data_IF_485145361443
#
_entry.id   IF_485145361443
#
_cell.length_a   1.000
_cell.length_b   1.000
_cell.length_c   1.000
_cell.angle_alpha   90.00
_cell.angle_beta   90.00
_cell.angle_gamma   90.00
#
_symmetry.space_group_name_H-M   'P 1'
#
loop_
_entity.id
_entity.type
_entity.pdbx_description
1 polymer ?
#
# COMPACT_ATOMS: atom_id res chain seq x y z
N UNK A 1 14.53 20.42 36.29
CA UNK A 1 15.01 21.11 34.48
C UNK A 1 15.19 22.49 34.69
N UNK A 2 16.35 23.21 34.94
CA UNK A 2 16.66 24.59 35.16
C UNK A 2 16.77 25.14 33.75
N UNK A 3 16.81 26.06 33.24
CA UNK A 3 17.04 26.55 32.09
C UNK A 3 18.37 27.93 31.97
N UNK A 4 19.06 27.64 31.54
CA UNK A 4 20.32 28.75 31.87
C UNK A 4 19.59 29.92 31.21
N UNK A 5 20.03 31.05 31.95
CA UNK A 5 19.19 31.94 31.62
C UNK A 5 19.89 33.25 31.00
N UNK A 6 20.03 33.37 29.58
CA UNK A 6 20.61 34.09 28.50
C UNK A 6 20.84 35.63 29.42
N UNK A 7 21.74 35.60 30.08
CA UNK A 7 22.60 37.12 29.84
C UNK A 7 22.31 38.08 28.67
N UNK A 8 21.54 38.46 28.21
CA UNK A 8 21.61 39.89 26.79
C UNK A 8 22.34 40.47 27.62
N UNK A 9 23.80 40.94 27.19
CA UNK A 9 24.64 42.07 27.58
C UNK A 9 24.27 43.08 26.39
N UNK A 10 23.41 43.95 26.47
CA UNK A 10 23.16 45.70 25.62
C UNK A 10 24.37 46.29 25.59
N UNK A 11 24.84 46.05 24.61
CA UNK A 11 26.07 46.79 24.69
C UNK A 11 26.29 48.13 23.89
N UNK A 12 26.17 49.53 25.11
CA UNK A 12 26.01 50.70 23.91
C UNK A 12 27.13 51.02 23.68
N UNK A 13 27.06 51.86 22.29
CA UNK A 13 28.68 52.27 21.74
C UNK A 13 28.56 53.64 22.54
N UNK A 14 29.89 53.81 23.34
CA UNK A 14 30.33 55.04 23.62
C UNK A 14 30.91 55.47 24.81
N UNK A 15 32.26 55.88 24.50
CA UNK A 15 33.20 56.68 25.30
C UNK A 15 34.50 55.83 25.51
N UNK A 16 35.45 55.72 24.79
CA UNK A 16 37.06 56.22 25.97
C UNK A 16 37.95 55.01 26.10
N UNK A 17 38.82 55.28 25.31
CA UNK A 17 40.31 55.13 25.50
C UNK A 17 40.84 54.42 25.59
N UNK A 18 41.90 53.48 25.39
CA UNK A 18 43.34 53.25 26.29
C UNK A 18 43.04 51.52 26.53
N UNK A 19 43.54 50.43 25.66
CA UNK A 19 44.36 50.14 25.51
C UNK A 19 44.70 48.66 24.61
N UNK A 20 45.09 48.82 23.51
CA UNK A 20 45.88 47.63 22.57
C UNK A 20 46.95 47.00 23.20
N UNK A 21 46.00 45.82 23.93
CA UNK A 21 47.51 44.96 24.43
C UNK A 21 46.55 43.37 24.83
N UNK A 22 45.56 42.64 24.31
CA UNK A 22 45.52 41.41 24.31
C UNK A 22 45.42 40.47 23.05
N UNK A 23 46.60 40.12 22.36
CA UNK A 23 46.50 39.43 21.60
C UNK A 23 45.50 38.02 21.14
N UNK A 24 44.91 37.87 22.56
CA UNK A 24 44.09 36.16 22.37
C UNK A 24 43.01 36.74 22.62
N UNK A 25 42.53 35.68 22.36
CA UNK A 25 40.65 35.33 22.87
C UNK A 25 40.38 35.81 24.46
N UNK A 26 39.71 36.32 24.71
CA UNK A 26 38.71 36.06 25.98
C UNK A 26 38.58 35.08 26.51
N UNK A 27 39.39 34.30 27.74
CA UNK A 27 38.95 33.12 27.89
C UNK A 27 37.96 32.73 28.54
N UNK A 28 36.97 33.59 28.95
CA UNK A 28 35.23 33.22 28.71
C UNK A 28 35.02 33.47 28.03
N UNK A 29 35.33 33.77 26.32
CA UNK A 29 34.82 33.48 24.73
C UNK A 29 35.10 32.13 24.54
N UNK A 30 36.51 31.75 24.83
CA UNK A 30 37.24 30.24 24.47
C UNK A 30 35.97 28.91 25.56
N UNK A 31 35.76 29.36 26.57
CA UNK A 31 34.94 28.53 27.37
C UNK A 31 33.64 28.47 26.38
N UNK A 32 32.68 29.54 26.51
CA UNK A 32 31.55 29.82 25.61
C UNK A 32 31.91 29.43 23.94
N UNK A 33 32.74 29.36 23.45
CA UNK A 33 33.10 28.35 21.77
C UNK A 33 32.82 26.53 22.43
N UNK A 34 34.08 26.39 23.19
CA UNK A 34 33.66 24.90 23.83
C UNK A 34 32.20 24.41 23.85
N UNK A 35 30.94 24.86 24.96
CA UNK A 35 29.84 24.90 25.13
C UNK A 35 29.44 24.65 23.69
N UNK A 36 29.71 25.68 23.04
CA UNK A 36 28.88 25.77 21.97
C UNK A 36 28.79 24.58 21.14
N UNK A 37 30.15 24.17 20.54
CA UNK A 37 30.64 23.00 19.79
C UNK A 37 29.90 21.84 20.51
N UNK A 38 30.06 21.68 22.11
CA UNK A 38 29.32 20.50 22.06
C UNK A 38 27.65 20.02 21.72
N UNK A 39 27.27 21.44 21.98
CA UNK A 39 25.61 21.71 21.74
C UNK A 39 25.67 21.52 20.01
N UNK A 40 26.34 21.33 19.69
CA UNK A 40 25.91 21.74 17.71
C UNK A 40 26.45 20.23 18.07
N UNK A 41 27.31 19.24 18.17
CA UNK A 41 27.44 18.01 18.66
C UNK A 41 25.99 17.21 18.62
N UNK A 42 25.67 17.52 20.06
CA UNK A 42 24.07 17.16 20.31
C UNK A 42 23.46 17.37 18.88
N UNK A 43 23.43 18.64 18.46
CA UNK A 43 22.20 18.83 17.68
C UNK A 43 22.24 18.42 16.30
N UNK A 44 24.11 17.52 16.08
CA UNK A 44 23.87 16.79 14.69
C UNK A 44 23.64 15.38 14.87
N UNK A 45 23.95 14.84 16.26
CA UNK A 45 23.15 13.56 16.51
C UNK A 45 21.58 13.29 16.49
N UNK A 46 21.03 14.74 17.14
CA UNK A 46 19.54 14.52 17.01
C UNK A 46 19.41 15.13 15.74
N UNK A 47 19.38 15.10 14.74
CA UNK A 47 19.75 15.66 13.13
C UNK A 47 19.51 14.18 12.27
N UNK A 48 20.66 13.49 13.05
CA UNK A 48 20.81 12.36 12.49
C UNK A 48 19.77 11.04 12.66
N UNK A 49 19.37 11.00 13.91
CA UNK A 49 18.65 10.02 14.42
C UNK A 49 16.96 10.51 13.98
N UNK A 50 16.73 11.66 13.88
CA UNK A 50 15.63 12.12 13.25
C UNK A 50 15.34 11.71 11.44
N UNK A 51 16.58 12.30 11.05
CA UNK A 51 16.42 11.65 9.51
C UNK A 51 16.07 10.15 9.74
N UNK A 52 17.11 9.09 10.15
CA UNK A 52 16.43 7.76 10.44
C UNK A 52 15.20 7.58 10.78
N UNK A 53 15.09 8.10 11.76
CA UNK A 53 13.45 7.94 11.90
C UNK A 53 12.34 8.36 10.96
N UNK A 54 12.76 9.31 10.14
CA UNK A 54 12.22 9.49 9.04
C UNK A 54 12.10 8.59 7.92
N UNK A 55 13.64 8.00 7.92
CA UNK A 55 13.41 6.91 6.74
C UNK A 55 13.16 5.35 7.42
N UNK A 56 12.90 5.10 8.58
CA UNK A 56 12.09 4.00 8.96
C UNK A 56 10.51 4.23 8.97
N UNK A 57 9.87 5.53 8.94
CA UNK A 57 9.06 5.79 8.48
C UNK A 57 8.39 5.38 6.88
N UNK A 58 9.04 5.51 6.06
CA UNK A 58 9.21 5.55 5.02
C UNK A 58 9.05 4.29 4.85
N UNK A 59 10.11 2.97 5.30
CA UNK A 59 10.15 1.89 5.30
C UNK A 59 8.97 1.51 5.46
N UNK A 60 8.50 1.95 6.69
CA UNK A 60 7.09 1.04 7.28
C UNK A 60 5.80 1.52 6.28
N UNK A 61 5.59 2.43 6.11
CA UNK A 61 4.55 3.16 4.62
C UNK A 61 4.82 1.97 3.82
N UNK A 62 5.59 1.56 2.93
CA UNK A 62 5.47 0.46 1.83
C UNK A 62 5.25 -0.51 2.28
N UNK A 63 5.54 -1.53 3.52
CA UNK A 63 5.03 -2.31 4.40
C UNK A 63 3.40 -2.08 4.33
N UNK A 64 3.48 -1.11 4.86
CA UNK A 64 1.73 -1.41 4.88
C UNK A 64 1.13 -1.01 3.57
N UNK A 65 1.19 -0.11 2.58
CA UNK A 65 1.17 -0.59 1.29
C UNK A 65 1.05 -2.07 0.56
N UNK A 66 1.91 -3.02 0.92
CA UNK A 66 2.26 -3.82 0.58
C UNK A 66 1.18 -5.11 1.29
N UNK A 67 0.83 -4.59 2.51
CA UNK A 67 -0.68 -5.17 3.41
C UNK A 67 -1.27 -4.79 2.77
N UNK A 68 -1.75 -3.97 2.58
CA UNK A 68 -2.92 -3.20 1.69
C UNK A 68 -3.16 -3.67 0.79
N UNK A 69 -2.49 -4.25 -0.07
CA UNK A 69 -2.50 -4.50 -1.47
C UNK A 69 -2.56 -6.12 -1.29
N UNK A 70 -2.55 -6.52 -0.12
CA UNK A 70 -2.32 -8.01 -0.02
C UNK A 70 -4.16 -8.33 0.27
N UNK A 71 -4.58 -7.53 1.51
CA UNK A 71 -6.15 -7.48 2.03
C UNK A 71 -6.57 -7.62 0.67
N UNK A 72 -6.25 -6.49 0.02
CA UNK A 72 -7.49 -6.30 -1.17
C UNK A 72 -7.82 -7.76 -2.43
N UNK A 73 -6.53 -8.21 -2.44
CA UNK A 73 -5.97 -9.52 -3.21
C UNK A 73 -6.67 -10.81 -2.26
N UNK A 74 -6.95 -10.78 -0.89
CA UNK A 74 -7.70 -11.95 -0.38
C UNK A 74 -9.66 -11.30 -0.44
N UNK A 75 -9.67 -9.79 -0.15
CA UNK A 75 -10.81 -9.67 -0.69
C UNK A 75 -11.58 -9.86 -2.03
N UNK A 76 -10.54 -10.14 -2.92
CA UNK A 76 -11.08 -10.47 -4.41
C UNK A 76 -11.45 -11.88 -4.47
N UNK A 77 -10.50 -12.69 -3.64
CA UNK A 77 -10.79 -14.03 -3.50
C UNK A 77 -12.05 -14.24 -3.04
N UNK A 78 -12.19 -13.80 -1.79
CA UNK A 78 -13.37 -14.31 -0.79
C UNK A 78 -15.25 -13.94 -1.86
N UNK A 79 -14.74 -12.73 -2.32
CA UNK A 79 -15.43 -12.09 -3.35
C UNK A 79 -15.93 -13.42 -4.11
N UNK A 80 -15.33 -13.82 -4.68
CA UNK A 80 -15.03 -15.05 -5.85
C UNK A 80 -15.74 -16.26 -5.59
N UNK A 81 -15.13 -16.71 -3.84
CA UNK A 81 -15.52 -17.76 -3.34
C UNK A 81 -16.97 -17.78 -2.77
N UNK A 82 -17.19 -16.23 -2.63
CA UNK A 82 -18.69 -16.11 -2.13
C UNK A 82 -19.71 -16.36 -3.51
N UNK A 83 -19.57 -16.02 -4.74
CA UNK A 83 -19.96 -16.03 -5.86
C UNK A 83 -20.13 -17.61 -5.75
N UNK A 84 -19.28 -18.00 -6.08
CA UNK A 84 -19.34 -19.77 -6.66
C UNK A 84 -20.02 -20.69 -5.36
N UNK A 85 -20.01 -20.35 -4.01
CA UNK A 85 -20.76 -20.93 -2.99
C UNK A 85 -22.25 -20.51 -3.06
N UNK A 86 -22.32 -19.50 -3.31
CA UNK A 86 -23.76 -19.24 -3.83
C UNK A 86 -24.76 -19.87 -4.67
N UNK A 87 -23.79 -19.67 -6.27
CA UNK A 87 -23.83 -20.38 -7.35
C UNK A 87 -24.50 -22.43 -6.98
N UNK A 88 -23.89 -22.40 -6.47
CA UNK A 88 -23.82 -24.38 -6.12
C UNK A 88 -25.11 -24.03 -5.30
N UNK A 89 -24.99 -23.45 -3.96
CA UNK A 89 -26.10 -23.13 -3.24
C UNK A 89 -27.96 -23.31 -4.04
N UNK A 90 -27.66 -22.11 -4.94
CA UNK A 90 -28.97 -21.94 -5.70
C UNK A 90 -29.26 -23.26 -6.87
N UNK A 91 -28.04 -23.96 -7.38
CA UNK A 91 -28.17 -24.91 -7.84
C UNK A 91 -28.78 -26.31 -7.16
N UNK A 92 -28.32 -26.61 -6.32
CA UNK A 92 -28.62 -27.49 -5.02
C UNK A 92 -29.61 -27.41 -4.16
N UNK A 93 -30.41 -26.46 -4.35
CA UNK A 93 -31.27 -26.17 -3.38
C UNK A 93 -32.54 -26.57 -4.25
N UNK A 94 -32.51 -26.66 -5.33
CA UNK A 94 -33.84 -27.12 -6.79
C UNK A 94 -33.55 -28.73 -6.65
N UNK A 95 -32.48 -29.38 -6.23
CA UNK A 95 -32.16 -30.67 -6.66
C UNK A 95 -32.67 -31.39 -5.07
N UNK A 96 -32.74 -30.43 -4.31
CA UNK A 96 -33.17 -31.07 -3.04
C UNK A 96 -34.55 -31.05 -2.52
N UNK A 97 -35.54 -30.59 -3.68
CA UNK A 97 -36.81 -30.59 -3.03
C UNK A 97 -37.35 -31.88 -3.66
N UNK A 98 -38.05 -33.11 -2.65
CA UNK A 98 -38.48 -34.23 -3.27
C UNK A 98 -39.45 -33.80 -3.98
N UNK A 99 -40.17 -34.93 -5.02
CA UNK A 99 -41.76 -35.21 -6.18
C UNK A 99 -42.39 -35.25 -4.68
N UNK A 100 -43.32 -34.78 -4.41
CA UNK A 100 -44.39 -34.82 -3.28
C UNK A 100 -44.91 -33.80 -2.94
N UNK A 101 -45.29 -32.74 -3.34
CA UNK A 101 -46.30 -32.01 -2.90
C UNK A 101 -46.70 -30.48 -4.17
N UNK A 102 -47.76 -31.99 -4.53
CA UNK A 102 -48.70 -32.24 -6.02
C UNK A 102 -49.97 -31.23 -5.64
N UNK A 103 -50.77 -31.16 -6.88
CA UNK A 103 -50.93 -31.08 -8.11
C UNK A 103 -51.17 -30.31 -8.83
N UNK A 104 -50.37 -29.95 -9.83
CA UNK A 104 -50.96 -29.15 -11.64
C UNK A 104 -50.27 -30.00 -12.59
N UNK A 105 -51.10 -31.07 -13.02
CA UNK A 105 -50.60 -31.77 -14.38
C UNK A 105 -49.98 -30.32 -15.80
N UNK A 106 -48.89 -30.47 -16.00
CA UNK A 106 -48.66 -29.88 -17.15
C UNK A 106 -46.99 -30.57 -16.94
N UNK A 107 -47.23 -31.94 -17.66
CA UNK A 107 -46.09 -32.17 -18.58
C UNK A 107 -46.10 -31.96 -19.87
N UNK A 108 -45.86 -29.88 -19.57
CA UNK A 108 -45.91 -29.21 -20.72
C UNK A 108 -44.02 -29.33 -21.42
N UNK A 109 -44.29 -30.13 -22.65
CA UNK A 109 -42.39 -29.95 -22.82
C UNK A 109 -42.08 -27.97 -23.11
N UNK A 110 -43.04 -27.22 -22.82
CA UNK A 110 -42.94 -25.32 -23.10
C UNK A 110 -42.74 -24.94 -21.93
N UNK A 111 -42.04 -25.17 -20.78
CA UNK A 111 -41.86 -24.74 -19.79
C UNK A 111 -39.74 -24.34 -20.60
N UNK A 112 -39.81 -22.80 -21.02
CA UNK A 112 -38.51 -22.48 -21.17
C UNK A 112 -37.34 -22.68 -20.35
N UNK A 113 -36.95 -23.56 -21.12
CA UNK A 113 -35.48 -23.69 -20.46
C UNK A 113 -34.62 -22.33 -20.10
N UNK A 114 -34.11 -21.85 -18.61
CA UNK A 114 -33.55 -20.68 -18.49
C UNK A 114 -32.42 -20.64 -20.05
N UNK A 115 -32.25 -19.27 -20.33
CA UNK A 115 -31.54 -18.52 -21.12
C UNK A 115 -29.64 -19.02 -20.40
N UNK A 116 -28.80 -19.24 -21.52
CA UNK A 116 -27.31 -19.46 -20.62
C UNK A 116 -26.65 -18.34 -20.63
N UNK A 117 -27.09 -17.53 -20.51
CA UNK A 117 -26.58 -15.91 -20.52
C UNK A 117 -25.87 -16.26 -19.36
N UNK A 118 -24.17 -15.69 -19.51
CA UNK A 118 -23.21 -15.80 -18.79
C UNK A 118 -22.32 -14.28 -19.14
N UNK A 119 -21.52 -13.89 -18.17
CA UNK A 119 -20.95 -12.45 -18.02
C UNK A 119 -19.62 -13.24 -18.02
N UNK A 120 -18.69 -12.91 -19.24
CA UNK A 120 -17.54 -13.27 -19.33
C UNK A 120 -16.54 -11.97 -19.77
N UNK A 121 -15.39 -11.20 -18.32
CA UNK A 121 -14.70 -10.59 -18.60
C UNK A 121 -14.42 -10.02 -19.84
N UNK A 122 -14.32 -8.90 -20.80
CA UNK A 122 -14.24 -8.80 -21.82
C UNK A 122 -12.31 -8.20 -22.21
N UNK A 123 -11.75 -7.55 -20.88
CA UNK A 123 -10.91 -7.42 -20.79
C UNK A 123 -9.61 -8.54 -21.51
N UNK A 124 -9.37 -9.46 -21.64
CA UNK A 124 -8.42 -10.60 -21.36
C UNK A 124 -9.33 -10.80 -22.89
N UNK A 125 -9.94 -10.12 -23.77
CA UNK A 125 -10.31 -10.87 -24.94
C UNK A 125 -9.63 -11.34 -26.15
N UNK A 126 -8.37 -10.25 -26.27
CA UNK A 126 -7.44 -10.75 -27.25
C UNK A 126 -6.52 -11.52 -26.95
N UNK A 127 -6.55 -11.89 -25.81
CA UNK A 127 -5.29 -13.03 -25.75
C UNK A 127 -6.51 -14.31 -26.02
N UNK A 128 -7.40 -14.44 -25.54
CA UNK A 128 -8.47 -15.47 -25.47
C UNK A 128 -8.72 -15.75 -27.14
N UNK A 129 -8.83 -14.60 -28.09
CA UNK A 129 -8.97 -15.14 -29.49
C UNK A 129 -7.94 -15.35 -30.15
N UNK A 130 -6.32 -14.79 -29.56
CA UNK A 130 -5.05 -15.64 -30.38
C UNK A 130 -4.80 -17.14 -29.54
N UNK A 131 -5.62 -17.67 -28.29
CA UNK A 131 -6.01 -18.65 -28.13
C UNK A 131 -6.63 -19.52 -28.79
N UNK A 132 -8.08 -19.14 -28.76
CA UNK A 132 -9.16 -19.33 -29.74
C UNK A 132 -8.09 -19.87 -31.37
N UNK A 133 -7.89 -18.77 -31.68
CA UNK A 133 -7.41 -18.97 -33.13
C UNK A 133 -5.96 -20.00 -33.40
N UNK A 134 -4.87 -20.04 -32.37
CA UNK A 134 -3.96 -21.09 -31.99
C UNK A 134 -4.74 -22.72 -31.95
N UNK A 135 -5.72 -22.91 -31.18
CA UNK A 135 -6.21 -23.93 -31.18
C UNK A 135 -7.08 -24.52 -32.70
N UNK A 136 -7.35 -23.53 -32.87
CA UNK A 136 -8.22 -23.90 -34.68
C UNK A 136 -7.10 -24.54 -35.69
N UNK A 137 -6.48 -23.60 -35.82
CA UNK A 137 -4.47 -23.65 -36.55
C UNK A 137 -3.95 -24.80 -36.23
N UNK A 138 -3.95 -25.32 -34.96
CA UNK A 138 -3.31 -26.85 -34.49
C UNK A 138 -4.42 -27.81 -34.89
N UNK A 139 -5.81 -27.76 -34.82
CA UNK A 139 -6.80 -28.33 -35.10
C UNK A 139 -6.36 -29.26 -37.00
N UNK A 140 -6.44 -27.96 -37.49
CA UNK A 140 -6.52 -28.21 -38.85
C UNK A 140 -5.01 -28.80 -39.00
N UNK A 141 -3.84 -28.60 -39.16
CA UNK A 141 -2.75 -28.60 -38.91
C UNK A 141 -2.62 -30.47 -39.18
N UNK A 142 -3.68 -31.02 -37.50
CA UNK A 142 -3.47 -32.39 -37.35
C UNK A 142 -4.56 -32.67 -38.29
N UNK A 143 -4.97 -32.36 -38.89
CA UNK A 143 -6.17 -32.76 -40.16
C UNK A 143 -5.53 -33.17 -41.11
N UNK A 144 -4.47 -32.27 -41.73
CA UNK A 144 -3.80 -32.37 -43.39
C UNK A 144 -2.23 -33.02 -42.83
N UNK A 145 -1.50 -33.93 -41.97
CA UNK A 145 -0.73 -34.76 -42.09
C UNK A 145 -1.32 -36.11 -42.84
N UNK A 146 -0.74 -36.97 -43.61
CA UNK A 146 -1.03 -38.26 -43.77
C UNK A 146 -0.11 -39.40 -42.75
#
# INVERSE_FOLDING_TARGET
>A
MSFPTRSLSTRLPGAGSQNASSTGPSPVLVARIAEKKAELEHLRELRDLSAAVAGQMEALEQKLATLSDGTEAIAMVIGNWHNVLRAINMASAKLAKPPGDEPTDSEDPSLPLPQTLVRIPTEHAPTLQAQADNVTESAENSLVAP
#
